data_IF_650631963571
#
_entry.id   IF_650631963571
#
_cell.length_a   1.000
_cell.length_b   1.000
_cell.length_c   1.000
_cell.angle_alpha   90.00
_cell.angle_beta   90.00
_cell.angle_gamma   90.00
#
_symmetry.space_group_name_H-M   'P 1'
#
loop_
_entity.id
_entity.type
_entity.pdbx_description
1 polymer ?
#
# COMPACT_ATOMS: atom_id res chain seq x y z
N UNK A 1 -0.53 2.80 -15.70
CA UNK A 1 -0.86 1.09 -15.50
C UNK A 1 -0.22 0.66 -14.03
N UNK A 2 1.38 0.48 -14.01
CA UNK A 2 1.79 -0.23 -12.50
C UNK A 2 1.45 0.84 -11.08
N UNK A 3 0.83 1.67 -11.24
CA UNK A 3 0.54 2.65 -10.06
C UNK A 3 -0.72 2.35 -9.50
N UNK A 4 -1.90 2.01 -10.60
CA UNK A 4 -2.98 1.76 -10.50
C UNK A 4 -3.86 0.51 -9.13
N UNK A 5 -2.48 -0.57 -9.60
CA UNK A 5 -2.53 -1.50 -8.75
C UNK A 5 -2.35 -1.24 -6.79
N UNK A 6 -1.90 0.19 -6.48
CA UNK A 6 -1.96 0.89 -5.46
C UNK A 6 -2.98 1.25 -5.05
N UNK A 7 -4.25 1.82 -5.77
CA UNK A 7 -5.06 2.54 -5.87
C UNK A 7 -5.87 1.75 -5.59
N UNK A 8 -5.99 0.35 -5.61
CA UNK A 8 -7.31 -0.71 -5.54
C UNK A 8 -7.42 -1.32 -4.32
N UNK A 9 -8.16 -0.92 -3.01
CA UNK A 9 -7.73 -1.22 -1.79
C UNK A 9 -8.35 -2.83 -1.82
N UNK A 10 -8.82 -3.06 -2.98
CA UNK A 10 -9.41 -4.56 -2.89
C UNK A 10 -8.72 -5.59 -3.55
N UNK A 11 -7.43 -5.48 -4.20
CA UNK A 11 -6.91 -6.45 -4.82
C UNK A 11 -6.20 -7.17 -3.81
N UNK A 12 -5.96 -6.84 -2.79
CA UNK A 12 -4.95 -7.30 -1.15
C UNK A 12 -6.08 -8.43 -1.11
N UNK A 13 -7.41 -8.68 -1.42
CA UNK A 13 -8.32 -9.68 -0.80
C UNK A 13 -8.28 -10.82 -1.48
N UNK A 14 -7.44 -10.60 -2.35
CA UNK A 14 -7.58 -11.57 -4.02
C UNK A 14 -6.38 -11.65 -4.26
N UNK A 15 -5.29 -11.02 -4.72
CA UNK A 15 -3.79 -11.28 -5.15
C UNK A 15 -3.33 -11.38 -4.15
N UNK A 16 -3.73 -11.16 -3.16
CA UNK A 16 -2.37 -11.28 -1.91
C UNK A 16 -3.35 -12.18 -0.71
N UNK A 17 -3.87 -13.37 -1.42
CA UNK A 17 -4.80 -13.97 -0.77
C UNK A 17 -3.62 -15.30 -0.13
N UNK A 18 -3.49 -15.57 0.77
CA UNK A 18 -3.18 -16.40 1.31
C UNK A 18 -4.06 -17.85 1.88
N UNK A 19 -4.15 -18.96 1.88
CA UNK A 19 -5.30 -20.35 2.26
C UNK A 19 -4.98 -20.57 3.62
N UNK A 20 -3.74 -20.15 4.09
CA UNK A 20 -4.11 -20.19 5.90
C UNK A 20 -3.32 -19.19 6.23
N UNK A 21 -3.46 -18.74 7.56
CA UNK A 21 -2.91 -18.14 8.37
C UNK A 21 -1.80 -18.39 8.63
N UNK A 22 -0.44 -16.94 8.86
CA UNK A 22 1.09 -17.67 9.47
C UNK A 22 0.39 -18.20 10.76
N UNK A 23 1.50 -18.88 11.31
CA UNK A 23 1.38 -19.48 13.20
C UNK A 23 1.33 -18.24 13.88
N UNK A 24 0.59 -18.03 14.99
CA UNK A 24 0.34 -17.06 15.83
C UNK A 24 1.38 -15.95 16.97
N UNK A 25 2.18 -17.08 16.87
CA UNK A 25 3.75 -16.42 17.33
C UNK A 25 4.53 -15.65 16.21
N UNK A 26 3.82 -15.71 14.93
CA UNK A 26 4.84 -15.28 13.74
C UNK A 26 4.70 -13.96 13.48
N UNK A 27 2.75 -13.72 14.09
CA UNK A 27 2.50 -12.27 13.37
C UNK A 27 2.94 -11.55 14.87
N UNK A 28 3.55 -10.14 13.86
CA UNK A 28 3.86 -8.63 14.56
C UNK A 28 4.10 -8.03 13.62
N UNK A 29 5.24 -6.99 13.96
CA UNK A 29 5.76 -5.84 13.26
C UNK A 29 6.76 -6.59 11.51
N UNK A 30 7.13 -6.47 11.11
CA UNK A 30 7.82 -6.84 10.27
C UNK A 30 9.05 -6.01 9.96
N UNK A 31 9.44 -5.58 11.03
CA UNK A 31 10.81 -4.85 11.20
C UNK A 31 12.06 -5.42 10.66
N UNK A 32 12.18 -6.71 10.59
CA UNK A 32 13.00 -7.26 9.63
C UNK A 32 12.65 -8.03 8.85
N UNK A 33 12.24 -7.26 7.67
CA UNK A 33 11.86 -7.71 6.71
C UNK A 33 10.78 -8.97 6.55
N UNK A 34 10.32 -9.26 7.31
CA UNK A 34 9.21 -10.59 7.64
C UNK A 34 7.99 -10.13 6.43
N UNK A 35 7.52 -11.21 6.09
CA UNK A 35 6.53 -11.37 5.16
C UNK A 35 4.99 -10.33 5.44
N UNK A 36 4.58 -9.97 4.56
CA UNK A 36 3.24 -9.71 4.23
C UNK A 36 2.17 -10.60 4.93
N UNK A 37 2.34 -11.87 4.66
CA UNK A 37 1.75 -12.93 5.84
C UNK A 37 1.50 -12.75 7.05
N UNK A 38 2.53 -12.37 7.60
CA UNK A 38 2.77 -12.62 9.28
C UNK A 38 2.50 -10.97 9.72
N UNK A 39 2.36 -9.71 9.20
CA UNK A 39 1.36 -8.79 9.53
C UNK A 39 0.41 -8.59 10.38
N UNK A 40 0.34 -8.08 11.51
CA UNK A 40 -0.66 -7.95 12.01
C UNK A 40 -1.48 -6.55 11.76
N UNK A 41 -2.52 -7.11 11.90
CA UNK A 41 -3.72 -6.31 12.17
C UNK A 41 -3.83 -5.50 13.21
N UNK A 42 -3.66 -5.93 14.31
CA UNK A 42 -3.48 -5.22 15.71
C UNK A 42 -4.46 -6.86 16.26
N UNK A 43 -4.81 -5.95 17.93
CA UNK A 43 -5.80 -7.45 18.65
C UNK A 43 -7.05 -7.13 18.25
N UNK A 44 -8.15 -8.36 18.48
CA UNK A 44 -9.64 -8.87 18.31
C UNK A 44 -9.57 -9.70 19.22
N UNK A 45 -10.57 -9.70 20.06
CA UNK A 45 -11.10 -10.90 20.68
C UNK A 45 -9.83 -11.23 22.00
N UNK A 46 -8.89 -10.77 21.84
CA UNK A 46 -7.52 -10.75 22.85
C UNK A 46 -6.65 -11.50 21.75
N UNK A 47 -6.26 -11.75 21.06
CA UNK A 47 -5.78 -12.58 20.03
C UNK A 47 -5.85 -11.42 18.96
N UNK A 48 -4.04 -11.50 18.28
CA UNK A 48 -3.52 -10.78 17.42
C UNK A 48 -4.02 -11.26 15.88
N UNK A 49 -4.39 -10.58 15.25
CA UNK A 49 -5.24 -11.01 13.69
C UNK A 49 -4.30 -10.76 12.56
N UNK A 50 -3.55 -11.58 11.59
CA UNK A 50 -3.12 -11.27 10.85
C UNK A 50 -3.74 -9.97 9.49
N UNK A 51 -3.06 -9.56 8.97
CA UNK A 51 -3.91 -8.38 8.13
C UNK A 51 -4.17 -9.20 6.91
N UNK A 52 -3.87 -10.07 6.63
CA UNK A 52 -4.50 -11.08 5.44
C UNK A 52 -5.62 -12.47 5.69
N UNK A 53 -5.42 -12.51 6.88
CA UNK A 53 -6.55 -13.01 7.52
C UNK A 53 -8.04 -11.89 7.42
N UNK A 54 -7.90 -10.61 7.94
CA UNK A 54 -9.13 -9.51 8.04
C UNK A 54 -9.25 -9.53 6.07
N UNK A 55 -8.57 -9.52 5.58
CA UNK A 55 -8.36 -9.31 4.18
C UNK A 55 -9.22 -10.18 3.29
N UNK A 56 -8.78 -11.56 3.80
CA UNK A 56 -9.33 -12.77 3.25
C UNK A 56 -10.72 -13.07 4.04
N UNK A 57 -11.13 -13.09 4.98
CA UNK A 57 -12.51 -13.00 5.49
C UNK A 57 -13.28 -11.92 4.91
N UNK A 58 -12.85 -10.72 5.65
CA UNK A 58 -13.84 -9.48 5.22
C UNK A 58 -13.38 -9.04 3.61
N UNK A 59 -13.76 -9.59 2.77
CA UNK A 59 -13.32 -9.44 1.54
C UNK A 59 -13.99 -8.28 0.81
N UNK A 60 -15.59 -7.98 0.73
CA UNK A 60 -15.94 -6.23 0.64
C UNK A 60 -16.19 -5.00 1.29
N UNK A 61 -14.81 -4.52 1.19
CA UNK A 61 -14.89 -2.88 1.99
C UNK A 61 -16.01 -2.26 1.73
N UNK A 62 -16.16 -1.49 2.38
CA UNK A 62 -17.04 -0.25 1.77
C UNK A 62 -15.39 0.58 1.94
N UNK A 63 -15.07 1.40 0.79
CA UNK A 63 -14.31 2.13 -0.24
C UNK A 63 -14.76 4.05 0.01
N UNK A 64 -13.96 4.68 0.31
CA UNK A 64 -14.52 6.24 0.04
C UNK A 64 -12.99 6.93 0.06
N UNK A 65 -13.07 7.77 -0.41
CA UNK A 65 -11.70 9.05 -0.73
C UNK A 65 -12.29 10.25 -0.63
N UNK A 66 -10.82 10.81 0.42
CA UNK A 66 -11.02 12.41 0.42
C UNK A 66 -9.92 13.35 -0.06
N UNK A 67 -10.15 14.15 -1.37
CA UNK A 67 -9.39 14.78 -1.67
C UNK A 67 -8.23 15.65 -0.82
N UNK A 68 -6.86 15.60 -1.27
CA UNK A 68 -6.00 16.16 -0.48
C UNK A 68 -5.48 17.16 -1.25
N UNK A 69 -4.53 18.21 -0.58
CA UNK A 69 -3.69 19.37 -1.36
C UNK A 69 -2.41 18.28 -2.15
N UNK A 70 -2.09 17.17 -1.51
CA UNK A 70 -0.85 16.46 -2.14
C UNK A 70 -1.76 14.96 -3.18
N UNK A 71 -2.90 14.97 -3.48
CA UNK A 71 -3.31 13.71 -3.94
C UNK A 71 -4.98 13.18 -3.20
N UNK A 72 -5.11 12.03 -2.32
CA UNK A 72 -6.13 11.65 -1.80
C UNK A 72 -5.73 10.71 -1.00
N UNK A 73 -6.57 10.72 0.41
CA UNK A 73 -6.55 9.95 1.20
C UNK A 73 -7.81 8.75 0.52
N UNK A 74 -7.39 7.21 1.40
CA UNK A 74 -8.56 6.18 0.72
C UNK A 74 -8.96 5.83 2.37
N UNK A 75 -9.82 5.39 2.39
CA UNK A 75 -10.39 4.94 3.63
C UNK A 75 -11.08 3.73 3.07
N UNK A 76 -10.49 2.42 3.68
CA UNK A 76 -11.55 1.49 3.40
C UNK A 76 -11.63 0.41 4.57
N UNK A 77 -13.01 0.30 4.75
CA UNK A 77 -13.63 -0.02 6.10
C UNK A 77 -14.02 -1.50 5.89
N UNK A 78 -14.23 -2.42 6.90
CA UNK A 78 -14.67 -3.73 6.57
C UNK A 78 -15.62 -3.94 8.14
N UNK A 79 -16.75 -3.74 8.07
CA UNK A 79 -17.58 -4.48 9.35
C UNK A 79 -17.12 -5.82 9.59
N UNK A 80 -17.03 -5.91 10.97
CA UNK A 80 -16.76 -7.13 11.93
C UNK A 80 -17.51 -7.47 12.31
N UNK A 81 -18.84 -7.51 12.17
CA UNK A 81 -19.55 -7.63 12.99
C UNK A 81 -20.20 -6.15 13.71
N UNK A 82 -21.01 -6.26 14.74
CA UNK A 82 -22.18 -5.10 15.21
C UNK A 82 -21.32 -3.53 16.17
N UNK A 83 -20.13 -4.02 16.88
CA UNK A 83 -19.73 -3.58 17.67
C UNK A 83 -17.55 -3.17 17.13
N UNK A 84 -17.56 -3.56 15.87
CA UNK A 84 -16.27 -3.37 15.38
C UNK A 84 -15.76 -3.45 13.96
N UNK A 85 -15.36 -2.43 13.62
CA UNK A 85 -14.93 -2.14 11.97
C UNK A 85 -13.21 -1.99 11.67
N UNK A 86 -12.83 -2.86 11.12
CA UNK A 86 -10.90 -2.82 10.58
C UNK A 86 -11.06 -1.59 9.88
N UNK A 87 -10.33 -0.58 10.09
CA UNK A 87 -9.77 0.23 9.75
C UNK A 87 -8.72 0.74 8.84
N UNK A 88 -8.56 0.48 7.38
CA UNK A 88 -7.59 0.62 6.65
C UNK A 88 -7.21 2.69 6.36
N UNK A 89 -6.55 2.80 6.56
CA UNK A 89 -6.15 4.33 6.12
C UNK A 89 -4.65 4.52 5.16
N UNK A 90 -5.28 4.59 3.73
CA UNK A 90 -4.03 4.59 2.54
C UNK A 90 -3.65 6.14 2.23
N UNK A 91 -2.70 6.36 1.77
CA UNK A 91 -3.05 7.53 0.86
C UNK A 91 -2.46 7.38 -0.82
N UNK A 92 -2.53 8.45 -1.57
CA UNK A 92 -2.26 8.28 -2.92
C UNK A 92 -1.41 9.82 -2.71
N UNK A 93 -0.21 10.03 -2.92
CA UNK A 93 0.42 11.63 -3.17
C UNK A 93 0.80 11.55 -5.09
N UNK A 94 0.39 12.55 -5.14
CA UNK A 94 0.08 12.73 -6.88
C UNK A 94 1.53 12.96 -6.93
N UNK A 95 2.29 13.05 -8.27
CA UNK A 95 1.46 12.01 -9.28
C UNK A 95 1.63 10.75 -8.76
N UNK A 96 2.41 9.72 -8.62
CA UNK A 96 2.68 8.27 -9.06
C UNK A 96 3.69 8.14 -7.43
N UNK A 97 2.91 8.61 -6.58
CA UNK A 97 3.26 7.68 -4.47
C UNK A 97 2.01 7.27 -4.24
N UNK A 98 2.42 5.91 -3.25
CA UNK A 98 1.20 5.46 -2.70
C UNK A 98 1.87 5.69 -0.78
N UNK A 99 0.97 5.32 0.17
CA UNK A 99 1.61 5.09 1.14
C UNK A 99 0.69 4.41 1.80
N UNK A 100 1.32 3.31 2.18
CA UNK A 100 0.20 2.08 3.02
C UNK A 100 0.49 1.50 4.40
N UNK A 101 -0.17 1.11 5.42
CA UNK A 101 0.55 0.27 6.47
C UNK A 101 1.05 -1.17 6.12
N UNK A 102 2.05 -1.25 6.86
CA UNK A 102 2.11 -2.41 6.81
C UNK A 102 2.29 -3.36 7.89
N UNK A 103 2.04 -2.26 9.28
CA UNK A 103 1.69 -3.27 10.79
C UNK A 103 1.01 -1.92 11.34
N UNK A 104 0.70 -1.64 11.82
CA UNK A 104 0.88 -1.18 13.58
C UNK A 104 1.48 0.40 13.88
N UNK A 105 2.94 -0.21 13.02
CA UNK A 105 3.80 0.91 13.68
C UNK A 105 4.37 1.17 12.24
N UNK A 106 4.23 0.12 11.37
CA UNK A 106 5.37 0.34 10.03
C UNK A 106 4.30 1.01 8.82
N UNK A 107 5.24 1.69 8.15
CA UNK A 107 4.57 1.87 6.49
C UNK A 107 5.67 1.55 5.35
N UNK A 108 4.65 1.46 4.14
CA UNK A 108 5.43 1.39 3.24
C UNK A 108 4.98 2.35 2.32
N UNK A 109 5.86 3.50 1.85
CA UNK A 109 5.83 4.69 0.66
C UNK A 109 6.50 3.85 -0.50
N UNK A 110 5.64 4.21 -2.00
CA UNK A 110 6.01 3.27 -2.82
C UNK A 110 5.94 4.04 -3.62
N UNK A 111 6.95 4.42 -4.78
CA UNK A 111 7.01 5.46 -5.80
C UNK A 111 6.87 4.94 -7.25
N UNK A 112 6.24 4.77 -8.05
CA UNK A 112 6.37 4.09 -9.56
C UNK A 112 7.00 5.31 -10.62
N UNK A 113 8.00 5.80 -10.55
CA UNK A 113 8.85 6.74 -11.04
C UNK A 113 8.97 6.05 -12.93
N UNK A 114 8.07 6.67 -13.54
CA UNK A 114 8.30 6.12 -15.40
C UNK A 114 9.94 6.61 -15.44
N UNK A 115 10.32 5.31 -16.68
CA UNK A 115 11.23 5.39 -17.54
C UNK A 115 11.08 6.02 -18.77
N UNK A 116 10.22 4.89 -19.08
CA UNK A 116 9.63 5.21 -20.81
C UNK A 116 8.12 4.55 -20.53
N UNK A 117 7.47 4.81 -21.85
CA UNK A 117 5.81 4.32 -22.04
C UNK A 117 5.86 3.08 -21.38
N UNK A 118 7.10 2.38 -21.46
CA UNK A 118 6.54 0.91 -21.11
C UNK A 118 7.29 -0.17 -20.18
N UNK A 119 8.19 0.96 -19.25
CA UNK A 119 8.86 0.82 -18.05
C UNK A 119 8.66 1.81 -16.83
N UNK A 120 8.95 1.15 -15.82
CA UNK A 120 8.90 1.94 -14.68
C UNK A 120 10.04 1.51 -13.21
N UNK A 121 10.37 2.02 -12.74
CA UNK A 121 11.15 2.30 -11.03
C UNK A 121 10.08 2.19 -10.35
N UNK A 122 10.23 1.28 -9.77
CA UNK A 122 9.57 1.02 -8.25
C UNK A 122 10.21 1.02 -6.90
N UNK A 123 10.20 2.05 -6.19
CA UNK A 123 10.99 2.71 -5.02
C UNK A 123 10.39 2.52 -4.08
N UNK A 124 10.88 1.33 -2.98
CA UNK A 124 9.82 1.22 -1.57
C UNK A 124 11.17 1.46 -0.52
N UNK A 125 10.19 2.85 0.43
CA UNK A 125 10.86 2.71 1.70
C UNK A 125 9.73 2.15 2.54
N UNK A 126 10.54 1.46 3.56
CA UNK A 126 10.04 1.84 4.85
C UNK A 126 10.56 2.14 6.35
N UNK A 127 9.45 2.41 6.96
CA UNK A 127 9.61 3.48 7.65
C UNK A 127 8.87 2.68 9.06
N UNK A 128 9.41 2.67 9.93
CA UNK A 128 9.00 1.75 11.98
C UNK A 128 8.83 3.41 12.73
N UNK A 129 7.85 3.36 13.24
CA UNK A 129 7.61 4.43 14.01
C UNK A 129 7.69 4.07 15.57
N UNK A 130 7.95 3.07 15.90
CA UNK A 130 8.36 1.94 17.09
C UNK A 130 10.33 1.69 16.65
N UNK A 131 10.42 0.30 16.41
CA UNK A 131 11.31 0.07 16.34
C UNK A 131 12.78 0.13 14.98
N UNK A 132 13.45 0.50 15.11
CA UNK A 132 14.80 0.51 14.16
C UNK A 132 14.40 -0.47 13.61
N UNK A 133 14.23 -0.74 11.77
CA UNK A 133 14.74 -1.50 10.69
C UNK A 133 15.94 -2.13 10.89
N UNK A 134 16.22 -3.40 11.01
CA UNK A 134 16.99 -4.18 10.15
C UNK A 134 17.43 -3.62 8.77
N UNK A 135 18.05 -3.33 8.26
CA UNK A 135 18.31 -2.56 7.09
C UNK A 135 18.97 -3.40 6.24
N UNK A 136 20.09 -4.17 6.97
CA UNK A 136 20.97 -4.98 6.13
C UNK A 136 19.76 -6.23 5.57
N UNK A 137 19.22 -6.55 7.01
CA UNK A 137 18.33 -8.03 7.00
C UNK A 137 16.89 -7.31 5.55
N UNK A 138 16.59 -6.31 5.48
CA UNK A 138 15.60 -6.05 4.37
C UNK A 138 15.86 -5.80 3.24
N UNK A 139 17.09 -5.73 2.95
CA UNK A 139 18.31 -5.55 1.63
C UNK A 139 18.06 -7.00 1.35
N UNK A 140 19.01 -7.92 2.34
CA UNK A 140 19.15 -9.14 1.68
C UNK A 140 17.77 -9.93 1.72
N UNK A 141 16.85 -9.41 1.70
CA UNK A 141 15.58 -10.14 1.65
C UNK A 141 15.22 -9.80 0.23
N UNK A 142 15.04 -8.21 0.00
CA UNK A 142 14.45 -7.89 -1.55
C UNK A 142 15.74 -8.71 -2.51
N UNK A 143 16.92 -8.77 -2.23
CA UNK A 143 17.77 -8.53 -3.24
C UNK A 143 17.85 -10.04 -3.56
N UNK A 144 17.21 -11.03 -2.99
CA UNK A 144 16.94 -12.35 -3.47
C UNK A 144 15.79 -12.68 -4.40
N UNK A 145 14.83 -11.31 -4.81
CA UNK A 145 13.94 -11.55 -6.14
C UNK A 145 14.26 -10.56 -6.38
N UNK A 146 15.08 -9.57 -6.60
CA UNK A 146 15.12 -8.50 -7.61
C UNK A 146 16.74 -7.43 -7.41
N UNK A 147 17.70 -8.53 -7.35
CA UNK A 147 19.36 -8.11 -7.54
C UNK A 147 20.09 -7.37 -8.00
N UNK A 148 20.77 -6.42 -7.59
CA UNK A 148 21.60 -5.38 -8.47
C UNK A 148 22.55 -6.24 -9.56
N UNK A 149 23.15 -5.02 -9.92
CA UNK A 149 23.25 -3.60 -10.09
C UNK A 149 21.57 -3.31 -10.84
N UNK A 150 20.84 -3.73 -11.94
CA UNK A 150 20.06 -3.20 -12.70
C UNK A 150 18.54 -3.63 -11.91
N UNK A 151 18.45 -4.14 -10.56
CA UNK A 151 17.01 -4.50 -10.22
C UNK A 151 16.45 -4.92 -10.88
N UNK A 152 16.63 -5.50 -11.93
CA UNK A 152 15.19 -6.32 -12.41
C UNK A 152 14.97 -7.52 -11.96
N UNK A 153 13.60 -7.78 -11.47
CA UNK A 153 12.89 -8.89 -11.07
C UNK A 153 13.46 -10.29 -11.18
N UNK A 154 13.75 -11.55 -10.34
CA UNK A 154 13.57 -12.87 -11.38
C UNK A 154 12.52 -13.12 -11.79
N UNK A 155 11.58 -13.08 -11.40
CA UNK A 155 10.13 -13.72 -12.09
C UNK A 155 9.53 -12.30 -12.78
N UNK A 156 8.80 -12.84 -13.98
CA UNK A 156 8.29 -12.00 -14.76
C UNK A 156 7.71 -12.87 -15.80
N UNK A 157 7.52 -11.97 -16.99
CA UNK A 157 6.48 -13.23 -18.15
C UNK A 157 7.61 -14.36 -18.59
N UNK A 158 8.78 -14.22 -18.78
CA UNK A 158 9.79 -15.46 -19.05
C UNK A 158 9.94 -16.32 -18.80
N UNK A 159 9.39 -16.41 -17.55
CA UNK A 159 8.52 -17.73 -16.36
C UNK A 159 7.52 -17.53 -15.90
N UNK A 160 6.47 -16.97 -16.58
CA UNK A 160 5.37 -16.92 -16.12
C UNK A 160 4.47 -16.59 -14.14
N UNK A 161 6.08 -15.77 -14.34
CA UNK A 161 5.80 -14.95 -12.79
C UNK A 161 6.30 -15.88 -11.59
N UNK A 162 6.63 -17.44 -12.18
CA UNK A 162 7.05 -18.11 -10.89
C UNK A 162 6.12 -19.00 -10.53
N UNK A 163 5.19 -19.02 -11.57
CA UNK A 163 3.50 -20.02 -11.45
C UNK A 163 3.83 -21.58 -11.25
N UNK A 164 3.50 -21.76 -10.19
CA UNK A 164 3.48 -23.18 -9.48
C UNK A 164 1.90 -23.58 -9.03
N UNK A 165 1.58 -24.52 -10.24
CA UNK A 165 0.05 -24.78 -9.62
C UNK A 165 -0.16 -25.88 -8.36
N UNK A 166 0.86 -26.29 -8.17
CA UNK A 166 0.95 -27.09 -6.74
C UNK A 166 0.37 -26.07 -5.03
N UNK A 167 1.31 -24.50 -5.58
CA UNK A 167 0.91 -23.89 -4.52
C UNK A 167 -0.27 -23.01 -4.80
N UNK A 168 -0.67 -22.80 -5.69
CA UNK A 168 -1.93 -22.19 -6.12
C UNK A 168 -2.93 -23.00 -5.68
N UNK A 169 -3.05 -24.16 -4.99
CA UNK A 169 -3.87 -25.13 -4.29
C UNK A 169 -3.91 -25.22 -2.92
N UNK A 170 -2.70 -24.87 -2.46
CA UNK A 170 -2.35 -25.27 -1.54
C UNK A 170 -2.00 -24.18 -0.12
N UNK A 171 -1.26 -22.91 -0.87
CA UNK A 171 -0.71 -22.18 -0.17
C UNK A 171 -1.32 -20.86 -0.25
N UNK A 172 -1.31 -19.87 -1.68
CA UNK A 172 -1.65 -18.69 -2.54
C UNK A 172 -2.87 -19.20 -3.21
N UNK A 173 -3.58 -17.95 -3.54
CA UNK A 173 -4.15 -17.72 -4.20
C UNK A 173 -3.76 -17.89 -5.85
N UNK A 174 -2.58 -17.47 -5.93
CA UNK A 174 -2.08 -17.33 -7.44
C UNK A 174 -1.03 -18.09 -7.62
N UNK A 175 -0.48 -18.93 -6.97
CA UNK A 175 1.01 -19.54 -6.73
C UNK A 175 1.22 -18.83 -7.18
N UNK A 176 2.33 -17.78 -6.74
CA UNK A 176 2.96 -17.27 -7.66
C UNK A 176 3.97 -16.96 -6.26
N UNK A 177 4.25 -17.81 -5.51
CA UNK A 177 5.75 -17.35 -4.29
C UNK A 177 4.51 -16.29 -3.11
N UNK A 178 4.68 -17.26 -2.08
CA UNK A 178 4.84 -16.36 -0.33
C UNK A 178 5.97 -15.48 -0.18
N UNK A 179 6.83 -15.51 -0.49
CA UNK A 179 7.76 -14.79 0.03
C UNK A 179 7.78 -13.44 -0.65
N UNK A 180 7.85 -13.16 -1.50
CA UNK A 180 7.45 -11.66 -2.13
C UNK A 180 6.38 -11.37 -3.15
N UNK A 181 5.70 -10.88 -2.03
CA UNK A 181 3.52 -10.31 -2.64
C UNK A 181 3.78 -9.68 -3.79
N UNK A 182 5.14 -8.93 -3.99
CA UNK A 182 5.20 -8.23 -5.32
C UNK A 182 4.86 -8.42 -6.69
N UNK A 183 5.09 -9.81 -6.86
CA UNK A 183 5.17 -10.62 -7.89
C UNK A 183 3.66 -10.61 -8.35
N UNK A 184 2.68 -10.68 -7.34
CA UNK A 184 1.46 -10.53 -7.57
C UNK A 184 0.78 -9.45 -8.23
N UNK A 185 1.52 -8.45 -7.66
CA UNK A 185 1.37 -7.28 -8.38
C UNK A 185 1.76 -7.11 -9.80
N UNK A 186 2.63 -7.39 -9.94
CA UNK A 186 3.63 -7.34 -11.27
C UNK A 186 3.42 -8.16 -12.31
N UNK A 187 2.84 -9.33 -11.86
CA UNK A 187 1.75 -10.12 -13.08
C UNK A 187 0.46 -9.53 -13.20
N UNK A 188 -0.05 -8.73 -12.13
CA UNK A 188 -1.88 -8.20 -12.86
C UNK A 188 -1.72 -6.77 -13.13
N UNK A 189 -0.57 -6.25 -13.23
CA UNK A 189 0.03 -5.50 -14.10
C UNK A 189 0.73 -5.44 -15.40
N UNK A 190 1.57 -6.90 -15.63
CA UNK A 190 2.03 -6.66 -16.63
C UNK A 190 1.19 -7.87 -17.29
N UNK A 191 0.71 -8.34 -17.12
CA UNK A 191 -0.38 -9.75 -17.57
C UNK A 191 -1.45 -8.65 -19.16
N UNK A 192 -1.82 -7.29 -18.43
CA UNK A 192 -2.74 -6.50 -19.56
C UNK A 192 -1.70 -6.39 -20.68
N UNK A 193 -0.87 -6.50 -20.92
CA UNK A 193 0.21 -6.26 -21.94
C UNK A 193 1.13 -4.90 -21.31
N UNK A 194 2.42 -4.65 -22.64
CA UNK A 194 3.01 -3.44 -22.12
C UNK A 194 2.75 -2.25 -22.11
N UNK A 195 1.53 -1.85 -22.83
CA UNK A 195 0.71 -0.77 -22.99
C UNK A 195 -0.79 -1.19 -22.65
N UNK A 196 -1.42 -1.09 -21.64
CA UNK A 196 -3.06 -1.86 -21.63
C UNK A 196 -3.65 -0.96 -22.25
N UNK A 197 -4.68 -1.89 -23.29
CA UNK A 197 -5.83 -1.17 -23.98
C UNK A 197 -7.07 -0.94 -23.03
N UNK A 198 -7.57 -0.03 -23.34
CA UNK A 198 -8.29 0.97 -22.30
C UNK A 198 -9.92 0.44 -22.50
N UNK A 199 -9.82 0.33 -24.03
CA UNK A 199 -11.06 -0.22 -24.51
C UNK A 199 -11.98 -1.22 -24.07
N UNK A 200 -11.02 -2.18 -23.38
CA UNK A 200 -11.34 -3.42 -23.03
C UNK A 200 -11.30 -3.63 -21.74
N UNK A 201 -11.46 -2.11 -21.00
CA UNK A 201 -11.41 -2.12 -19.39
C UNK A 201 -12.62 -2.11 -18.78
N UNK A 202 -13.32 -2.96 -17.34
CA UNK A 202 -14.71 -3.05 -16.90
C UNK A 202 -14.53 -2.50 -15.91
N UNK A 203 -14.60 -1.22 -15.41
CA UNK A 203 -14.12 -1.07 -14.29
C UNK A 203 -15.71 -0.73 -13.39
N UNK A 204 -14.89 -1.49 -12.31
CA UNK A 204 -16.37 -1.66 -11.23
C UNK A 204 -16.52 -0.66 -10.12
N UNK A 205 -17.39 -0.41 -9.33
CA UNK A 205 -17.41 0.06 -8.45
C UNK A 205 -16.68 0.27 -7.23
N UNK A 206 -15.52 -0.91 -6.92
CA UNK A 206 -14.40 -1.01 -6.36
C UNK A 206 -13.02 -0.05 -7.07
N UNK A 207 -13.11 0.50 -8.29
CA UNK A 207 -11.94 1.12 -9.11
C UNK A 207 -12.43 2.64 -8.63
N UNK A 208 -13.09 2.52 -8.22
CA UNK A 208 -13.59 4.42 -7.93
C UNK A 208 -12.23 5.50 -7.55
N UNK A 209 -11.47 5.06 -7.25
CA UNK A 209 -9.81 5.56 -6.92
C UNK A 209 -9.33 5.74 -8.05
N UNK A 210 -8.77 4.57 -8.77
CA UNK A 210 -8.44 4.74 -10.29
C UNK A 210 -9.27 5.55 -11.06
N UNK A 211 -10.54 5.15 -11.31
CA UNK A 211 -11.06 6.86 -11.49
C UNK A 211 -10.58 8.09 -11.46
N UNK A 212 -10.80 8.35 -10.12
CA UNK A 212 -10.52 9.16 -9.60
C UNK A 212 -9.26 9.80 -9.82
N UNK A 213 -8.21 9.17 -9.52
CA UNK A 213 -6.87 9.59 -9.87
C UNK A 213 -6.62 9.66 -11.47
N UNK A 214 -7.30 9.09 -12.54
CA UNK A 214 -7.03 9.61 -13.91
C UNK A 214 -7.65 10.58 -14.28
N UNK A 215 -9.09 10.99 -13.44
CA UNK A 215 -9.14 12.63 -13.50
C UNK A 215 -8.19 13.45 -13.31
N UNK A 216 -7.89 13.68 -11.63
CA UNK A 216 -6.21 14.23 -11.54
C UNK A 216 -5.25 14.31 -12.75
N UNK A 217 -4.78 12.86 -13.03
CA UNK A 217 -3.52 12.96 -13.92
C UNK A 217 -4.05 13.57 -15.19
N UNK A 218 -5.64 13.70 -15.51
CA UNK A 218 -5.80 14.14 -16.72
C UNK A 218 -5.88 15.53 -16.68
N UNK A 219 -6.38 16.08 -15.92
CA UNK A 219 -6.26 18.08 -15.29
C UNK A 219 -4.97 18.05 -15.61
N UNK A 220 -3.54 17.39 -14.89
CA UNK A 220 -2.48 18.18 -14.63
C UNK A 220 -2.03 17.80 -16.05
N UNK A 221 -2.22 17.08 -17.11
CA UNK A 221 -1.74 16.70 -18.11
C UNK A 221 -2.62 18.25 -19.27
N UNK A 222 -3.50 18.58 -18.75
CA UNK A 222 -4.47 19.63 -19.62
C UNK A 222 -3.49 20.87 -18.91
N UNK A 223 -3.42 21.16 -17.58
CA UNK A 223 -2.67 21.79 -17.00
C UNK A 223 -1.09 22.39 -17.42
N UNK A 224 -0.28 21.69 -17.75
CA UNK A 224 0.80 21.44 -18.44
C UNK A 224 0.92 21.79 -19.60
N UNK A 225 0.44 21.67 -20.27
CA UNK A 225 -0.01 21.96 -21.27
C UNK A 225 -0.32 23.66 -21.99
N UNK A 226 -1.20 23.76 -20.85
CA UNK A 226 -1.30 25.16 -20.92
C UNK A 226 -0.54 26.41 -20.14
N UNK A 227 0.77 25.46 -19.87
CA UNK A 227 1.83 26.25 -19.47
C UNK A 227 1.63 26.92 -17.74
N UNK A 228 0.82 26.18 -17.09
CA UNK A 228 0.36 25.66 -15.82
C UNK A 228 1.27 25.26 -14.86
N UNK A 229 1.22 25.25 -13.64
CA UNK A 229 1.46 23.83 -12.79
C UNK A 229 0.70 22.86 -12.34
N UNK A 230 1.46 21.81 -12.36
CA UNK A 230 -0.03 20.84 -12.27
C UNK A 230 -0.30 20.83 -11.05
N UNK A 231 -1.62 20.00 -10.37
CA UNK A 231 -1.92 20.27 -9.10
C UNK A 231 -1.42 19.71 -8.41
N UNK A 232 -1.25 20.68 -6.93
CA UNK A 232 0.23 20.13 -6.03
C UNK A 232 1.28 20.50 -6.07
N UNK A 233 1.63 21.01 -7.49
CA UNK A 233 3.12 21.45 -7.83
C UNK A 233 3.33 23.01 -7.55
N UNK A 234 4.38 23.48 -7.36
CA UNK A 234 4.68 24.79 -7.45
C UNK A 234 4.04 25.79 -6.12
N UNK A 235 3.16 25.11 -5.14
CA UNK A 235 2.93 25.45 -3.81
C UNK A 235 4.37 25.26 -2.96
N UNK A 236 5.27 26.21 -2.78
CA UNK A 236 6.11 25.94 -1.78
C UNK A 236 5.63 25.71 -0.60
N UNK A 237 4.36 26.37 0.38
CA UNK A 237 3.51 26.41 1.53
C UNK A 237 3.29 24.76 1.66
N UNK A 238 2.75 24.01 0.51
CA UNK A 238 2.37 22.98 0.48
C UNK A 238 3.52 21.88 0.73
N UNK A 239 4.91 22.00 0.11
CA UNK A 239 5.39 21.23 0.61
C UNK A 239 5.97 21.21 2.40
N UNK A 240 6.32 22.94 3.07
CA UNK A 240 6.43 23.12 4.36
C UNK A 240 5.45 22.32 5.11
N UNK A 241 3.73 22.38 5.13
CA UNK A 241 2.84 21.56 5.81
C UNK A 241 2.60 20.19 5.44
N UNK A 242 3.07 19.18 4.43
CA UNK A 242 3.25 17.80 3.79
C UNK A 242 3.96 17.10 5.02
N UNK A 243 3.52 16.89 6.43
CA UNK A 243 3.81 16.08 7.23
C UNK A 243 3.96 14.36 6.77
N UNK A 244 4.83 13.55 7.12
CA UNK A 244 5.12 12.39 6.10
C UNK A 244 3.62 11.64 6.68
N UNK A 245 3.30 10.28 5.77
CA UNK A 245 2.16 9.68 5.56
C UNK A 245 1.73 9.44 6.71
N UNK A 246 0.23 9.67 6.93
CA UNK A 246 -0.58 9.22 8.51
C UNK A 246 -1.44 7.62 8.11
N UNK A 247 -0.52 6.67 7.91
CA UNK A 247 -1.54 5.37 7.81
C UNK A 247 -1.75 4.84 8.82
N UNK A 248 -2.93 4.04 8.19
CA UNK A 248 -2.98 3.26 10.35
C UNK A 248 -4.06 1.58 9.52
N UNK A 249 -3.39 0.82 10.01
CA UNK A 249 -4.46 -0.98 9.90
C UNK A 249 -4.20 -1.06 11.59
N UNK A 250 -5.83 -1.24 11.80
CA UNK A 250 -6.48 -1.89 13.25
C UNK A 250 -8.01 -1.96 13.13
N UNK A 251 -8.43 -2.39 14.38
CA UNK A 251 -9.48 -1.96 14.95
C UNK A 251 -10.09 -0.71 15.79
N UNK A 252 -11.49 -0.24 14.95
CA UNK A 252 -12.12 0.48 15.78
C UNK A 252 -13.43 0.19 16.38
N UNK A 253 -13.75 0.70 17.42
CA UNK A 253 -15.38 0.47 17.57
C UNK A 253 -16.10 0.89 16.69
N UNK A 254 -17.58 0.41 16.12
CA UNK A 254 -18.27 0.81 15.05
C UNK A 254 -18.64 2.22 15.66
N UNK A 255 -18.78 2.70 13.94
CA UNK A 255 -19.01 4.29 14.22
C UNK A 255 -18.37 5.53 14.50
N UNK A 256 -16.85 4.60 14.96
CA UNK A 256 -15.61 5.62 15.67
C UNK A 256 -14.92 6.09 14.87
N UNK A 257 -14.76 5.45 13.55
CA UNK A 257 -13.12 5.23 12.86
C UNK A 257 -12.74 6.84 12.54
N UNK A 258 -14.19 7.79 11.85
CA UNK A 258 -13.29 9.02 11.86
C UNK A 258 -12.34 10.20 12.86
N UNK A 259 -12.63 9.16 13.76
CA UNK A 259 -11.65 9.92 14.83
C UNK A 259 -10.76 8.65 15.45
N UNK A 260 -11.13 7.83 16.07
CA UNK A 260 -10.19 6.79 16.06
C UNK A 260 -8.72 6.80 15.24
N UNK A 261 -8.72 7.20 13.61
CA UNK A 261 -7.67 6.98 12.96
C UNK A 261 -6.69 8.11 13.43
N UNK A 262 -7.15 8.85 13.45
CA UNK A 262 -6.50 10.36 13.98
C UNK A 262 -5.80 9.99 15.37
N UNK A 263 -6.63 9.54 15.86
CA UNK A 263 -5.79 9.21 17.68
C UNK A 263 -4.99 8.44 17.65
N UNK A 264 -4.88 7.06 16.63
CA UNK A 264 -4.19 6.34 16.49
C UNK A 264 -2.72 6.36 15.87
N UNK A 265 -3.29 7.94 15.12
CA UNK A 265 -1.88 7.85 14.10
C UNK A 265 -1.30 9.26 14.85
N UNK A 266 -1.74 9.77 15.68
CA UNK A 266 -1.00 10.32 16.82
C UNK A 266 -0.48 9.70 17.50
N UNK A 267 -0.80 8.98 18.40
CA UNK A 267 -0.32 8.38 19.40
C UNK A 267 0.91 7.62 18.75
N UNK A 268 0.83 6.70 16.93
CA UNK A 268 1.93 6.51 16.66
C UNK A 268 3.20 7.09 15.93
N UNK A 269 3.19 8.67 15.64
CA UNK A 269 3.60 9.15 15.88
C UNK A 269 4.34 10.18 17.20
N UNK A 270 4.40 9.44 18.06
CA UNK A 270 4.61 10.19 19.79
C UNK A 270 5.59 8.72 19.79
N UNK A 271 5.84 7.75 19.23
CA UNK A 271 6.65 6.43 19.47
C UNK A 271 8.09 7.27 18.91
N UNK A 272 8.12 7.64 18.21
CA UNK A 272 9.40 8.06 16.87
C UNK A 272 9.13 9.75 17.30
N UNK A 273 10.55 10.08 17.77
CA UNK A 273 11.39 10.92 18.03
C UNK A 273 11.48 11.81 16.67
N UNK A 274 11.65 11.19 16.25
CA UNK A 274 11.92 11.33 14.24
C UNK A 274 10.68 12.34 13.74
N UNK A 275 9.56 11.54 13.93
CA UNK A 275 8.30 11.83 13.38
C UNK A 275 7.31 13.22 13.95
N UNK A 276 8.13 13.50 15.19
CA UNK A 276 7.22 14.60 16.12
C UNK A 276 8.14 15.54 15.18
N UNK A 277 7.04 16.97 15.07
CA UNK A 277 7.25 17.87 13.97
C UNK A 277 8.53 18.91 15.00
N UNK A 278 9.29 19.38 14.38
CA UNK A 278 10.36 20.56 14.68
C UNK A 278 9.62 21.55 15.43
N UNK A 279 9.77 21.80 16.40
CA UNK A 279 9.00 22.72 17.14
C UNK A 279 9.90 24.50 16.00
N UNK A 280 8.99 25.33 15.70
CA UNK A 280 9.86 26.37 15.17
C UNK A 280 11.38 26.61 16.29
N UNK A 281 12.16 27.07 15.34
CA UNK A 281 13.48 27.30 16.06
C UNK A 281 12.91 28.79 16.45
N UNK A 282 12.80 28.97 17.59
CA UNK A 282 12.33 30.23 18.05
C UNK A 282 13.82 31.00 17.60
N UNK A 283 13.50 31.86 16.77
CA UNK A 283 14.18 33.47 16.64
C UNK A 283 14.58 34.28 17.55
#
# INVERSE_FOLDING_TARGET
QAFEVGLDPVHTSFLHRFLEDAPLDSIGDNAAGKQFRSASAGQFGGEKWPMTRVMREFYRPEISFEPKPWGMQINTLRSMGDDLTHVRITHSIFPHTFVIPLSETMTITQMHVPIDDTHTYWYSFFTSFDKPIDAQAMRLQRSRFIPGPDYVPLTGRHNQWGFDPQEQRTRTFLGMGEDDINVHDQWAVESMGAVQDRTREHLGTTDKIIMANRRVLLAAIEAVAQGKPAPGMGDTDLAGQMRGPDTIDGFAPAGTWATWWVEQTQAKRRLAPWAQSPQPAQR
#
